data_IF_510341399730
#
_entry.id   IF_510341399730
#
_cell.length_a   1.000
_cell.length_b   1.000
_cell.length_c   1.000
_cell.angle_alpha   90.00
_cell.angle_beta   90.00
_cell.angle_gamma   90.00
#
_symmetry.space_group_name_H-M   'P 1'
#
loop_
_entity.id
_entity.type
_entity.pdbx_description
1 polymer ?
#
# COMPACT_ATOMS: atom_id res chain seq x y z
N UNK A 1 -13.64 14.38 -21.61
CA UNK A 1 -12.33 14.63 -20.73
C UNK A 1 -12.91 14.59 -19.24
N UNK A 2 -13.30 13.39 -18.83
CA UNK A 2 -13.54 13.17 -17.27
C UNK A 2 -11.84 12.92 -16.42
N UNK A 3 -10.41 13.14 -16.76
CA UNK A 3 -9.55 12.10 -16.30
C UNK A 3 -9.22 12.54 -14.85
N UNK A 4 -10.14 12.80 -14.18
CA UNK A 4 -10.19 13.33 -12.43
C UNK A 4 -11.26 12.71 -12.06
N UNK A 5 -12.36 11.79 -12.27
CA UNK A 5 -13.41 11.41 -11.41
C UNK A 5 -13.13 10.06 -11.02
N UNK A 6 -13.61 10.42 -9.98
CA UNK A 6 -13.30 8.85 -8.74
C UNK A 6 -13.91 7.72 -9.69
N UNK A 7 -12.65 6.26 -9.70
CA UNK A 7 -12.86 4.96 -10.35
C UNK A 7 -13.92 4.36 -9.90
N UNK A 8 -14.89 3.59 -10.49
CA UNK A 8 -16.09 3.25 -9.85
C UNK A 8 -15.69 1.43 -10.17
N UNK A 9 -14.70 1.37 -10.63
CA UNK A 9 -14.32 0.06 -10.64
C UNK A 9 -13.53 -0.55 -9.83
N UNK A 10 -13.73 -2.20 -8.97
CA UNK A 10 -13.46 -2.75 -8.29
C UNK A 10 -12.81 -3.73 -8.98
N UNK A 11 -11.23 -4.14 -8.53
CA UNK A 11 -10.33 -5.23 -9.35
C UNK A 11 -10.89 -6.74 -8.86
N UNK A 12 -10.46 -7.73 -9.79
CA UNK A 12 -10.51 -8.72 -8.84
C UNK A 12 -9.20 -9.22 -8.16
N UNK A 13 -8.24 -8.89 -8.48
CA UNK A 13 -7.01 -8.77 -7.83
C UNK A 13 -6.41 -7.55 -7.64
N UNK A 14 -6.43 -7.01 -6.16
CA UNK A 14 -5.99 -6.14 -5.99
C UNK A 14 -4.19 -5.51 -5.90
N UNK A 15 -3.81 -4.23 -6.00
CA UNK A 15 -2.43 -4.57 -6.28
C UNK A 15 -2.31 -3.24 -5.17
N UNK A 16 -2.24 -2.92 -3.93
CA UNK A 16 -2.15 -1.83 -2.88
C UNK A 16 -0.63 -1.27 -2.65
N UNK A 17 -0.64 0.35 -3.26
CA UNK A 17 0.86 1.07 -3.39
C UNK A 17 0.68 2.01 -2.18
N UNK A 18 1.19 1.89 -1.01
CA UNK A 18 1.92 2.84 -0.28
C UNK A 18 2.73 3.80 -1.10
N UNK A 19 2.28 5.07 -1.27
CA UNK A 19 3.28 6.33 -1.64
C UNK A 19 3.60 7.57 -0.66
N UNK A 20 4.44 7.26 0.06
CA UNK A 20 4.14 7.95 1.09
C UNK A 20 5.70 9.37 0.30
N UNK A 21 6.22 9.14 -0.27
CA UNK A 21 6.83 10.47 -1.00
C UNK A 21 5.81 11.52 -1.59
N UNK A 22 5.96 12.82 -0.48
CA UNK A 22 5.48 13.70 -0.88
C UNK A 22 6.27 14.81 -1.75
N UNK A 23 6.02 15.67 -2.92
CA UNK A 23 6.76 16.28 -4.01
C UNK A 23 7.61 15.40 -5.22
N UNK A 24 7.62 13.81 -4.80
CA UNK A 24 8.39 13.40 -5.63
C UNK A 24 7.85 13.13 -7.06
N UNK A 25 8.53 12.57 -7.97
CA UNK A 25 8.12 12.25 -9.65
C UNK A 25 8.57 10.67 -9.93
N UNK A 26 8.74 10.31 -8.52
CA UNK A 26 8.91 8.59 -8.67
C UNK A 26 7.87 8.17 -9.31
N UNK A 27 6.17 8.89 -9.46
CA UNK A 27 5.02 8.20 -9.54
C UNK A 27 4.87 8.35 -10.94
N UNK A 28 5.19 9.18 -12.33
CA UNK A 28 5.48 8.86 -13.55
C UNK A 28 5.74 7.47 -13.88
N UNK A 29 6.79 6.57 -12.98
CA UNK A 29 7.44 5.35 -13.73
C UNK A 29 7.06 4.05 -12.66
N UNK A 30 5.66 4.71 -12.18
CA UNK A 30 4.90 3.35 -11.90
C UNK A 30 4.28 2.19 -12.36
N UNK A 31 3.89 1.44 -12.25
CA UNK A 31 3.14 0.28 -13.07
C UNK A 31 1.77 0.81 -13.10
N UNK A 32 1.34 1.43 -13.72
CA UNK A 32 -0.11 1.77 -13.84
C UNK A 32 -0.74 0.97 -14.03
N UNK A 33 -0.45 -0.25 -15.26
CA UNK A 33 -1.36 -1.58 -15.55
C UNK A 33 -1.32 -2.60 -14.83
N UNK A 34 -0.49 -2.38 -13.55
CA UNK A 34 -0.65 -3.64 -12.25
C UNK A 34 -1.20 -3.02 -11.34
N UNK A 35 -0.74 -1.47 -11.16
CA UNK A 35 -1.39 -0.76 -9.84
C UNK A 35 -3.05 -0.97 -9.90
N UNK A 36 -3.45 -1.20 -8.63
CA UNK A 36 -5.20 -1.06 -8.66
C UNK A 36 -5.49 0.32 -7.45
N UNK A 37 -4.63 0.11 -6.54
CA UNK A 37 -4.78 2.04 -5.59
C UNK A 37 -3.26 1.80 -5.07
N UNK A 38 -3.04 3.24 -4.75
CA UNK A 38 -2.02 3.95 -4.19
C UNK A 38 -2.66 4.52 -2.98
N UNK A 39 -2.12 4.66 -2.17
CA UNK A 39 -2.50 5.44 -0.79
C UNK A 39 -1.44 6.60 -0.30
N UNK A 40 -2.04 7.52 0.20
CA UNK A 40 -1.01 8.62 1.31
C UNK A 40 -0.27 9.41 0.12
N UNK A 41 -1.09 9.59 -1.14
CA UNK A 41 -0.49 10.44 -2.30
C UNK A 41 -1.50 11.17 -2.50
N UNK A 42 -1.33 12.57 -2.77
CA UNK A 42 -2.54 13.48 -3.35
C UNK A 42 -2.50 14.17 -4.12
N UNK A 43 -1.45 14.27 -5.08
CA UNK A 43 -0.89 15.12 -5.75
C UNK A 43 -1.66 14.33 -6.93
N UNK A 44 -1.78 15.97 -7.42
CA UNK A 44 -3.79 16.29 -8.73
C UNK A 44 -2.80 15.97 -9.52
N UNK A 45 -1.58 16.02 -10.16
CA UNK A 45 -1.03 15.45 -11.47
C UNK A 45 -1.24 13.40 -11.44
N UNK A 46 -0.56 13.18 -10.30
CA UNK A 46 -0.50 11.58 -9.99
C UNK A 46 -1.95 11.32 -9.86
N UNK A 47 -3.01 11.85 -9.15
CA UNK A 47 -4.28 11.28 -9.04
C UNK A 47 -5.09 11.06 -10.59
N UNK A 48 -4.70 12.88 -11.35
CA UNK A 48 -5.44 12.19 -12.71
C UNK A 48 -4.81 11.01 -13.79
N UNK A 49 -3.64 11.35 -13.48
CA UNK A 49 -3.11 9.65 -14.27
C UNK A 49 -3.57 8.46 -13.70
N UNK A 50 -3.59 8.56 -12.01
CA UNK A 50 -3.95 7.18 -11.57
C UNK A 50 -5.16 7.08 -12.24
N UNK A 51 -6.48 7.77 -12.54
CA UNK A 51 -7.82 8.09 -12.86
C UNK A 51 -7.58 7.16 -14.01
N UNK A 52 -6.88 7.85 -14.72
CA UNK A 52 -7.13 7.84 -16.50
C UNK A 52 -6.94 6.30 -16.90
N UNK A 53 -5.79 5.49 -15.65
CA UNK A 53 -5.53 3.78 -15.61
C UNK A 53 -6.77 3.27 -15.12
N UNK A 54 -7.71 3.88 -14.43
CA UNK A 54 -8.54 3.07 -13.66
C UNK A 54 -8.20 2.52 -12.20
N UNK A 55 -6.88 3.08 -11.47
CA UNK A 55 -6.06 3.17 -10.83
C UNK A 55 -6.90 3.60 -9.29
N UNK A 56 -6.85 3.68 -7.66
CA UNK A 56 -7.84 4.31 -7.04
C UNK A 56 -6.88 5.04 -6.43
N UNK A 57 -7.17 6.56 -5.78
CA UNK A 57 -6.58 7.02 -4.91
C UNK A 57 -7.12 7.09 -3.56
N UNK A 58 -6.82 6.13 -2.71
CA UNK A 58 -7.24 6.66 -1.34
C UNK A 58 -6.44 7.87 0.07
N UNK A 59 -7.18 8.61 0.38
CA UNK A 59 -6.49 9.55 1.38
C UNK A 59 -6.14 9.01 2.77
N UNK A 60 -5.38 9.14 3.00
CA UNK A 60 -4.82 9.04 5.08
C UNK A 60 -5.68 9.21 5.23
N UNK A 61 -6.45 8.72 6.83
CA UNK A 61 -6.78 9.48 8.03
C UNK A 61 -7.20 8.44 9.22
N UNK A 62 -6.32 8.85 10.25
CA UNK A 62 -5.88 8.11 11.42
C UNK A 62 -7.04 8.51 12.37
N UNK A 63 -7.67 7.66 13.34
CA UNK A 63 -8.51 8.10 14.50
C UNK A 63 -7.32 7.90 15.89
N UNK A 64 -6.64 9.30 16.29
CA UNK A 64 -5.43 8.81 16.76
C UNK A 64 -5.68 9.14 18.42
N UNK A 65 -7.14 9.26 18.83
CA UNK A 65 -7.29 9.66 20.22
C UNK A 65 -8.34 8.65 20.01
N UNK A 66 -7.61 7.47 20.77
CA UNK A 66 -8.15 5.97 20.44
C UNK A 66 -8.87 5.97 22.02
N UNK A 67 -8.88 6.78 22.79
CA UNK A 67 -9.63 6.51 24.10
C UNK A 67 -11.23 7.39 23.72
N UNK A 68 -11.34 8.57 22.52
CA UNK A 68 -12.73 8.54 22.05
C UNK A 68 -13.60 8.17 20.61
N UNK A 69 -13.04 6.54 20.54
CA UNK A 69 -13.60 5.98 19.47
C UNK A 69 -14.82 5.92 20.22
N UNK A 70 -15.13 5.14 21.19
CA UNK A 70 -16.16 5.08 21.80
C UNK A 70 -17.50 6.04 22.06
N UNK A 71 -16.62 7.45 21.79
CA UNK A 71 -17.73 8.44 21.90
C UNK A 71 -18.38 8.68 20.54
N UNK A 72 -19.74 8.76 20.58
CA UNK A 72 -20.29 8.55 19.43
C UNK A 72 -20.28 10.12 18.42
N UNK A 73 -20.29 11.25 19.16
CA UNK A 73 -19.83 12.59 18.77
C UNK A 73 -18.96 12.52 17.43
N UNK A 74 -17.48 11.82 18.53
CA UNK A 74 -15.99 12.21 17.89
C UNK A 74 -15.82 11.28 16.78
N UNK A 75 -16.86 9.94 16.94
CA UNK A 75 -16.95 9.02 15.70
C UNK A 75 -17.44 9.91 14.04
N UNK A 76 -18.51 10.53 14.63
CA UNK A 76 -19.51 11.72 13.76
C UNK A 76 -18.76 12.65 12.79
N UNK A 77 -17.69 13.22 13.90
CA UNK A 77 -16.98 14.38 13.67
C UNK A 77 -15.56 13.97 12.49
N UNK A 78 -15.31 12.48 13.06
CA UNK A 78 -14.24 12.29 12.03
C UNK A 78 -14.54 11.72 10.84
N UNK A 79 -15.88 10.80 10.90
CA UNK A 79 -16.96 10.49 9.51
C UNK A 79 -16.78 11.42 8.54
N UNK A 80 -17.42 13.10 9.22
CA UNK A 80 -17.45 13.94 8.26
C UNK A 80 -15.92 14.74 7.50
N UNK A 81 -15.10 14.76 8.38
CA UNK A 81 -14.41 14.93 8.13
C UNK A 81 -13.42 14.15 6.64
N UNK A 82 -13.50 12.86 7.09
CA UNK A 82 -12.75 11.89 6.15
C UNK A 82 -13.70 11.99 4.92
N UNK A 83 -15.14 11.83 4.98
CA UNK A 83 -16.04 12.42 3.44
C UNK A 83 -15.73 13.58 3.21
N UNK A 84 -15.48 14.95 3.86
CA UNK A 84 -14.99 15.91 2.94
C UNK A 84 -13.69 15.88 2.70
N UNK A 85 -12.71 14.77 3.15
CA UNK A 85 -10.92 15.42 2.46
C UNK A 85 -11.87 14.24 1.10
N UNK A 86 -12.12 13.02 1.06
CA UNK A 86 -12.17 12.19 0.13
C UNK A 86 -12.95 13.17 -1.08
N UNK A 87 -13.85 14.21 -0.88
CA UNK A 87 -14.59 14.86 -1.57
C UNK A 87 -13.61 15.82 -2.22
N UNK A 88 -13.31 16.39 -1.33
CA UNK A 88 -12.18 17.90 -1.95
C UNK A 88 -11.58 17.47 -2.73
N UNK A 89 -10.41 16.22 -2.12
CA UNK A 89 -9.78 15.80 -3.21
C UNK A 89 -9.63 14.90 -4.11
N UNK A 90 -11.04 14.54 -4.78
CA UNK A 90 -11.90 13.35 -5.71
C UNK A 90 -10.99 12.11 -5.89
N UNK A 91 -10.96 11.76 -4.53
CA UNK A 91 -10.23 10.58 -3.72
C UNK A 91 -11.35 9.09 -4.00
N UNK A 92 -10.74 7.86 -3.72
CA UNK A 92 -11.51 6.88 -3.96
C UNK A 92 -11.66 6.47 -3.18
N UNK A 93 -11.52 7.03 -1.75
CA UNK A 93 -12.02 6.80 -0.23
C UNK A 93 -10.68 6.96 0.49
N UNK A 94 -10.54 6.06 1.74
CA UNK A 94 -9.65 6.15 3.10
C UNK A 94 -9.00 5.00 3.69
N UNK A 95 -7.76 5.05 3.57
CA UNK A 95 -6.81 4.49 4.39
C UNK A 95 -7.02 4.84 6.13
N UNK A 96 -7.57 3.94 6.59
CA UNK A 96 -7.26 4.31 8.21
C UNK A 96 -6.41 3.68 8.66
N UNK A 97 -5.08 4.20 9.25
CA UNK A 97 -3.77 3.21 9.96
C UNK A 97 -3.97 3.93 11.49
N UNK A 98 -4.66 3.77 12.03
CA UNK A 98 -4.31 3.73 13.44
C UNK A 98 -3.77 2.79 13.93
N UNK A 99 -2.58 2.87 14.53
CA UNK A 99 -1.27 1.86 14.50
C UNK A 99 -1.69 1.69 16.28
N UNK A 100 -2.79 1.53 16.91
CA UNK A 100 -3.25 1.57 18.22
C UNK A 100 -2.61 0.08 19.09
N UNK A 101 -2.94 -0.36 19.63
CA UNK A 101 -3.10 -1.78 20.00
C UNK A 101 -4.72 -1.89 20.58
N UNK A 102 -5.69 -2.37 20.15
CA UNK A 102 -7.11 -2.30 20.59
C UNK A 102 -7.30 -3.75 21.40
N UNK A 103 -8.04 -3.98 22.45
CA UNK A 103 -8.80 -4.62 22.39
C UNK A 103 -10.11 -4.85 23.42
N UNK A 104 -11.21 -5.69 23.56
CA UNK A 104 -12.41 -5.15 24.31
C UNK A 104 -13.28 -4.52 23.68
N UNK A 105 -13.70 -3.04 24.67
CA UNK A 105 -14.29 -2.21 24.33
C UNK A 105 -13.80 -1.39 22.85
N UNK A 106 -12.51 -0.74 22.59
CA UNK A 106 -12.08 0.49 21.77
C UNK A 106 -12.20 -0.81 20.46
N UNK A 107 -11.53 -2.04 20.45
CA UNK A 107 -11.84 -2.88 19.04
C UNK A 107 -13.38 -2.73 18.47
N UNK A 108 -14.05 -2.72 19.29
CA UNK A 108 -15.31 -2.74 18.89
C UNK A 108 -16.17 -1.35 18.41
N UNK A 109 -15.81 -0.26 19.50
CA UNK A 109 -15.86 0.91 18.81
C UNK A 109 -15.40 1.23 17.57
N UNK A 110 -13.94 1.01 17.01
CA UNK A 110 -13.40 0.72 16.14
C UNK A 110 -14.21 -0.10 14.70
N UNK A 111 -14.68 -1.21 15.32
CA UNK A 111 -15.81 -1.55 14.11
C UNK A 111 -16.78 -0.64 13.65
N UNK A 112 -17.58 -0.20 14.93
CA UNK A 112 -18.25 0.49 14.77
C UNK A 112 -18.07 2.08 14.20
N UNK A 113 -16.55 2.59 14.19
CA UNK A 113 -16.38 3.64 13.19
C UNK A 113 -16.42 3.10 11.53
N UNK A 114 -15.88 2.58 11.41
CA UNK A 114 -15.59 1.51 9.99
C UNK A 114 -16.87 1.40 9.28
N UNK A 115 -18.42 0.79 10.33
CA UNK A 115 -19.92 0.59 9.73
C UNK A 115 -20.23 1.77 9.69
N UNK A 116 -19.98 2.96 10.05
CA UNK A 116 -20.62 4.08 10.72
C UNK A 116 -20.24 4.80 8.99
N UNK A 117 -18.78 4.77 8.71
CA UNK A 117 -18.57 5.64 7.92
C UNK A 117 -18.39 5.08 6.02
N UNK A 118 -18.68 3.41 6.55
CA UNK A 118 -19.59 3.14 5.22
C UNK A 118 -20.84 3.79 5.01
N UNK A 119 -22.03 3.85 5.75
CA UNK A 119 -22.99 3.83 5.98
C UNK A 119 -23.01 5.68 5.52
N UNK A 120 -22.50 6.05 5.68
CA UNK A 120 -21.79 7.77 5.30
C UNK A 120 -21.50 7.58 3.66
N UNK A 121 -20.21 6.71 3.57
CA UNK A 121 -20.04 7.02 1.84
C UNK A 121 -21.09 6.14 1.13
N UNK A 122 -21.89 5.26 1.31
CA UNK A 122 -22.86 5.13 0.54
C UNK A 122 -24.25 5.67 0.06
N UNK A 123 -24.21 6.67 0.84
CA UNK A 123 -25.39 7.59 0.56
C UNK A 123 -25.06 9.13 0.08
N UNK A 124 -24.03 8.94 -0.61
CA UNK A 124 -23.47 9.89 -1.66
C UNK A 124 -23.49 9.08 -2.78
N UNK A 125 -23.96 9.55 -3.67
CA UNK A 125 -23.46 9.36 -5.15
C UNK A 125 -22.04 9.44 -6.16
N UNK A 126 -21.48 10.11 -5.43
CA UNK A 126 -20.08 10.89 -5.95
C UNK A 126 -19.28 9.68 -5.01
N UNK A 127 -19.45 9.40 -3.27
CA UNK A 127 -18.40 8.01 -2.85
C UNK A 127 -19.24 6.90 -1.92
N UNK A 128 -20.23 6.67 -2.85
CA UNK A 128 -20.96 5.33 -2.71
C UNK A 128 -19.50 3.90 -3.18
N UNK A 129 -18.94 4.29 -3.91
CA UNK A 129 -18.16 3.08 -5.04
C UNK A 129 -16.58 3.16 -3.87
N UNK A 130 -16.82 4.42 -2.73
CA UNK A 130 -15.31 4.38 -1.96
C UNK A 130 -14.81 3.32 -0.96
N UNK A 131 -13.42 3.16 -1.41
CA UNK A 131 -12.67 1.92 -1.15
C UNK A 131 -12.42 2.32 0.49
N UNK A 132 -12.82 1.49 1.84
CA UNK A 132 -12.89 1.69 3.12
C UNK A 132 -11.68 0.50 3.93
N UNK A 133 -9.86 0.85 3.62
CA UNK A 133 -9.26 0.04 3.85
C UNK A 133 -8.88 0.25 5.06
N UNK A 134 -8.14 -0.80 5.96
CA UNK A 134 -7.61 -1.04 7.10
C UNK A 134 -6.42 -1.92 7.38
N UNK A 135 -4.99 -1.32 7.27
CA UNK A 135 -4.01 -2.35 7.22
C UNK A 135 -4.23 -3.25 8.53
N UNK A 136 -3.69 -4.37 8.42
CA UNK A 136 -3.35 -5.62 9.32
C UNK A 136 -2.90 -4.97 10.77
N UNK A 137 -3.77 -5.84 11.94
CA UNK A 137 -3.12 -5.11 13.14
C UNK A 137 -2.20 -6.73 14.53
N UNK A 138 -1.44 -6.96 14.15
CA UNK A 138 -0.86 -7.92 15.31
C UNK A 138 0.18 -8.91 14.56
N UNK A 139 0.79 -8.49 13.72
CA UNK A 139 1.56 -8.91 12.79
C UNK A 139 2.84 -8.64 13.87
N UNK A 140 3.96 -8.79 14.31
CA UNK A 140 4.90 -8.82 15.00
C UNK A 140 6.46 -7.95 14.24
N UNK A 141 5.67 -7.10 13.26
CA UNK A 141 5.92 -6.35 12.30
C UNK A 141 6.34 -4.99 12.45
N UNK A 142 5.66 -4.21 13.29
CA UNK A 142 5.77 -3.07 13.11
C UNK A 142 6.35 -2.08 14.63
N UNK A 143 6.78 -2.85 15.19
CA UNK A 143 8.15 -2.77 16.21
C UNK A 143 9.89 -3.64 15.68
N UNK A 144 9.67 -3.72 15.00
CA UNK A 144 11.02 -4.27 14.22
C UNK A 144 12.51 -3.39 14.95
N UNK A 145 13.49 -4.23 15.53
CA UNK A 145 14.28 -3.53 15.93
C UNK A 145 15.32 -2.78 15.32
N UNK A 146 15.54 -3.09 14.17
CA UNK A 146 16.36 -3.09 13.01
C UNK A 146 15.87 -1.38 12.25
N UNK A 147 16.70 -0.80 11.68
CA UNK A 147 16.65 0.58 10.93
C UNK A 147 16.01 -0.38 9.57
N UNK A 148 14.88 0.62 8.81
CA UNK A 148 14.69 0.26 7.55
C UNK A 148 15.77 0.79 6.31
N UNK A 149 16.35 0.27 5.53
CA UNK A 149 16.83 0.95 4.38
C UNK A 149 15.93 0.26 2.79
N UNK A 150 15.99 1.38 1.98
CA UNK A 150 14.95 1.05 0.94
C UNK A 150 15.95 0.21 -0.16
N UNK A 151 15.10 0.04 -0.59
CA UNK A 151 15.11 -1.74 -2.03
C UNK A 151 16.70 -0.82 -2.59
N UNK A 152 16.34 0.43 -3.26
CA UNK A 152 17.65 0.93 -3.77
C UNK A 152 18.87 0.44 -2.82
N UNK A 153 19.03 1.12 -1.56
CA UNK A 153 20.22 1.28 -0.81
C UNK A 153 20.65 -0.81 -1.18
N UNK A 154 20.06 -1.33 -0.72
CA UNK A 154 19.89 -2.91 -0.88
C UNK A 154 20.82 -3.24 -2.23
N UNK A 155 20.47 -2.56 -3.20
CA UNK A 155 21.13 -3.05 -4.62
C UNK A 155 22.39 -2.66 -4.72
N UNK A 156 22.81 -1.46 -3.91
CA UNK A 156 23.96 -1.09 -3.86
C UNK A 156 24.86 -2.05 -3.02
N UNK A 157 23.93 -2.73 -1.83
CA UNK A 157 25.31 -3.73 -0.91
C UNK A 157 25.30 -4.75 -1.77
N UNK A 158 24.11 -5.00 -2.47
CA UNK A 158 24.10 -6.78 -3.54
C UNK A 158 25.58 -6.46 -4.64
N UNK A 159 25.78 -5.30 -4.94
CA UNK A 159 26.86 -4.97 -5.82
C UNK A 159 28.31 -4.43 -4.98
N UNK A 160 28.23 -4.94 -3.47
CA UNK A 160 29.36 -4.51 -2.96
C UNK A 160 30.31 -6.09 -2.99
N UNK A 161 31.23 -6.09 -3.90
CA UNK A 161 32.37 -7.37 -3.94
C UNK A 161 32.67 -8.02 -2.15
N UNK A 162 32.31 -6.95 -1.15
CA UNK A 162 32.55 -7.41 0.60
C UNK A 162 31.60 -8.04 1.05
N UNK A 163 30.53 -7.70 0.30
CA UNK A 163 28.83 -8.52 0.96
C UNK A 163 29.31 -9.79 0.82
N UNK A 164 28.28 -10.24 2.23
CA UNK A 164 28.15 -11.46 1.92
C UNK A 164 26.46 -11.96 1.65
N UNK A 165 26.35 -12.94 0.69
CA UNK A 165 24.90 -13.29 0.47
C UNK A 165 24.47 -14.03 1.05
N UNK A 166 23.14 -14.26 1.72
CA UNK A 166 22.51 -15.55 2.29
C UNK A 166 21.15 -15.44 1.51
N UNK A 167 20.88 -16.76 2.06
CA UNK A 167 19.06 -16.91 1.66
C UNK A 167 18.61 -18.20 2.87
N UNK A 168 17.53 -17.61 3.97
CA UNK A 168 17.03 -18.59 4.98
C UNK A 168 15.54 -18.85 4.14
N UNK A 169 16.04 -20.89 4.04
CA UNK A 169 14.80 -21.56 3.64
C UNK A 169 13.69 -21.49 4.43
N UNK A 170 13.62 -21.01 5.21
CA UNK A 170 12.49 -21.24 6.62
C UNK A 170 11.69 -20.19 6.63
N UNK A 171 12.11 -18.34 6.57
CA UNK A 171 11.30 -17.57 6.40
C UNK A 171 10.80 -17.05 4.64
N UNK A 172 12.04 -18.23 3.84
CA UNK A 172 11.93 -18.02 2.16
C UNK A 172 12.17 -16.47 1.90
N UNK A 173 13.54 -16.01 2.57
CA UNK A 173 13.81 -14.89 2.10
C UNK A 173 15.43 -14.59 2.42
N UNK A 174 16.27 -13.43 1.27
CA UNK A 174 17.72 -13.37 1.36
C UNK A 174 17.93 -12.90 2.64
N UNK A 175 18.93 -12.54 3.06
CA UNK A 175 19.80 -11.21 3.77
C UNK A 175 21.46 -11.14 2.81
N UNK A 176 21.56 -10.19 3.69
CA UNK A 176 23.34 -9.73 3.72
C UNK A 176 24.16 -9.79 5.04
N UNK A 177 25.04 -9.65 4.81
CA UNK A 177 26.07 -9.44 6.08
C UNK A 177 26.79 -8.19 4.87
N UNK A 178 26.69 -7.04 5.94
CA UNK A 178 27.55 -5.63 5.31
C UNK A 178 28.62 -5.55 6.31
N UNK A 179 29.77 -5.47 5.71
CA UNK A 179 30.75 -5.15 7.00
C UNK A 179 31.61 -3.84 6.76
N UNK A 180 31.38 -3.39 7.95
CA UNK A 180 32.36 -1.98 8.13
C UNK A 180 32.94 -1.84 8.88
N UNK A 181 34.04 -0.93 8.89
CA UNK A 181 35.04 -0.79 10.16
C UNK A 181 34.83 -0.86 11.65
N UNK A 182 33.11 -0.68 11.59
CA UNK A 182 33.01 -0.32 13.04
C UNK A 182 31.69 -1.34 13.20
N UNK A 183 31.26 -2.21 12.87
CA UNK A 183 29.76 -2.64 12.71
C UNK A 183 29.61 -3.67 11.62
N UNK A 184 29.28 -4.95 11.72
CA UNK A 184 28.47 -5.88 11.07
C UNK A 184 27.13 -5.97 10.57
N UNK A 185 26.58 -5.65 9.97
CA UNK A 185 24.98 -5.25 9.57
C UNK A 185 24.24 -6.64 8.86
N UNK A 186 23.39 -7.05 9.48
CA UNK A 186 22.39 -7.97 8.70
C UNK A 186 21.57 -7.45 8.32
N UNK A 187 20.92 -7.26 7.04
CA UNK A 187 19.92 -6.74 6.25
C UNK A 187 19.14 -7.79 5.51
N UNK A 188 17.86 -7.85 6.15
CA UNK A 188 16.66 -8.95 5.58
C UNK A 188 16.03 -8.28 4.58
N UNK A 189 15.79 -8.66 3.51
CA UNK A 189 15.06 -8.02 2.69
C UNK A 189 14.24 -8.87 1.61
N UNK A 190 13.48 -8.10 0.86
CA UNK A 190 12.11 -9.09 -0.26
C UNK A 190 13.35 -8.78 -1.68
N UNK A 191 13.17 -9.80 -2.28
CA UNK A 191 13.27 -9.83 -3.72
C UNK A 191 12.72 -10.41 -4.84
N UNK A 192 12.39 -10.68 -5.74
CA UNK A 192 11.78 -10.79 -6.81
C UNK A 192 11.50 -12.60 -6.74
N UNK A 193 12.31 -13.63 -6.04
CA UNK A 193 12.14 -14.44 -5.63
C UNK A 193 11.20 -14.78 -4.46
N UNK A 194 11.42 -14.14 -3.37
CA UNK A 194 10.86 -14.60 -2.13
C UNK A 194 9.61 -13.43 -2.35
N UNK A 195 9.66 -12.42 -2.95
CA UNK A 195 8.16 -12.20 -3.16
C UNK A 195 6.95 -13.22 -4.16
N UNK A 196 7.96 -13.33 -5.14
CA UNK A 196 7.36 -14.45 -5.68
C UNK A 196 6.60 -15.78 -5.32
N UNK A 197 7.35 -16.22 -4.23
CA UNK A 197 6.41 -16.87 -3.29
C UNK A 197 5.30 -16.35 -2.73
N UNK A 198 5.40 -14.99 -2.18
CA UNK A 198 4.24 -14.43 -1.12
C UNK A 198 3.14 -13.94 -2.28
N UNK A 199 3.35 -13.67 -3.56
CA UNK A 199 2.20 -13.35 -4.77
C UNK A 199 1.74 -15.04 -4.86
N UNK A 200 2.72 -16.00 -4.97
CA UNK A 200 1.78 -17.02 -5.24
C UNK A 200 0.68 -17.81 -3.89
N UNK A 201 1.21 -17.91 -2.87
CA UNK A 201 0.53 -17.88 -1.39
C UNK A 201 -0.55 -17.01 -1.52
N UNK A 202 -0.83 -15.73 -1.85
CA UNK A 202 -1.72 -14.86 -2.04
C UNK A 202 -3.00 -15.16 -3.33
N UNK A 203 -2.42 -16.28 -4.14
CA UNK A 203 -3.28 -16.98 -5.34
C UNK A 203 -3.39 -18.16 -4.35
N UNK A 204 -3.21 -18.92 -4.27
CA UNK A 204 -3.23 -19.95 -3.72
C UNK A 204 -4.34 -20.17 -2.69
N UNK A 205 -4.46 -18.95 -1.85
CA UNK A 205 -5.55 -18.75 -0.48
C UNK A 205 -6.62 -18.00 -1.00
N UNK A 206 -6.70 -17.50 -2.07
CA UNK A 206 -7.92 -16.75 -3.17
C UNK A 206 -7.69 -15.68 -1.91
N UNK A 207 -6.71 -14.87 -1.59
CA UNK A 207 -6.80 -13.71 -1.01
C UNK A 207 -7.07 -12.41 -1.92
N UNK A 208 -7.34 -11.26 -1.52
CA UNK A 208 -8.18 -10.47 -2.17
C UNK A 208 -6.90 -9.57 -3.12
N UNK A 209 -5.63 -9.83 -2.77
CA UNK A 209 -4.41 -8.74 -3.17
C UNK A 209 -3.37 -8.66 -2.62
N UNK A 210 -2.40 -8.31 -3.29
CA UNK A 210 -1.02 -7.78 -2.41
C UNK A 210 -1.42 -6.45 -2.00
N UNK A 211 -0.15 -6.37 -0.98
CA UNK A 211 0.42 -4.67 -0.81
C UNK A 211 1.69 -4.45 -0.53
N UNK A 212 1.97 -3.24 -0.97
CA UNK A 212 3.40 -3.19 -1.08
C UNK A 212 3.51 -1.93 0.11
N UNK A 213 4.42 -1.89 1.02
CA UNK A 213 4.77 -0.99 2.00
C UNK A 213 6.76 -0.58 1.50
N UNK A 214 7.10 0.63 0.98
CA UNK A 214 6.68 1.39 0.03
C UNK A 214 6.92 1.43 -1.48
N UNK A 215 6.70 1.72 -1.99
CA UNK A 215 6.62 2.22 -3.95
C UNK A 215 7.31 2.83 -3.89
N UNK A 216 7.60 3.90 -3.46
CA UNK A 216 9.04 4.97 -3.54
C UNK A 216 10.54 4.07 -3.05
N UNK A 217 10.10 2.89 -2.65
CA UNK A 217 11.95 2.30 -1.59
C UNK A 217 12.31 1.90 -3.08
N UNK A 218 11.93 1.53 -4.43
CA UNK A 218 12.92 1.12 -5.60
C UNK A 218 13.51 2.13 -5.95
N UNK A 219 14.24 1.83 -7.37
CA UNK A 219 15.30 2.87 -7.38
C UNK A 219 14.94 3.80 -8.90
N UNK A 220 14.28 4.59 -8.88
CA UNK A 220 13.80 5.47 -10.16
C UNK A 220 14.61 6.18 -11.07
N UNK A 221 15.78 6.43 -10.32
CA UNK A 221 16.85 7.11 -11.25
C UNK A 221 17.26 7.01 -12.45
N UNK A 222 16.17 5.81 -13.10
CA UNK A 222 16.68 5.48 -14.58
C UNK A 222 15.47 5.90 -15.56
N UNK A 223 14.43 6.52 -14.93
CA UNK A 223 13.33 7.05 -15.11
C UNK A 223 12.73 6.42 -16.37
N UNK A 224 12.35 7.37 -17.59
CA UNK A 224 12.16 6.18 -18.72
C UNK A 224 12.73 5.13 -19.01
N UNK A 225 13.70 5.19 -18.43
CA UNK A 225 14.60 3.94 -18.74
C UNK A 225 14.60 2.85 -17.07
N UNK A 226 14.02 2.14 -16.70
CA UNK A 226 14.27 1.59 -15.75
C UNK A 226 15.34 0.97 -15.02
N UNK A 227 15.92 1.12 -14.06
CA UNK A 227 16.96 0.51 -13.40
C UNK A 227 16.44 -1.31 -13.08
N UNK A 228 17.45 -2.19 -14.18
CA UNK A 228 17.02 -3.55 -14.07
C UNK A 228 16.31 -4.37 -13.35
N UNK A 229 16.80 -3.83 -11.55
CA UNK A 229 16.07 -3.95 -10.52
C UNK A 229 14.62 -3.60 -10.06
N UNK A 230 14.40 -2.38 -10.37
CA UNK A 230 12.75 -1.80 -10.43
C UNK A 230 12.26 -2.58 -11.42
N UNK A 231 12.83 -2.55 -12.76
CA UNK A 231 12.26 -3.33 -13.83
C UNK A 231 11.83 -4.80 -13.14
N UNK A 232 12.19 -5.74 -12.96
CA UNK A 232 12.14 -6.58 -12.08
C UNK A 232 10.94 -6.71 -11.18
N UNK A 233 11.59 -6.18 -10.38
CA UNK A 233 10.48 -6.12 -9.30
C UNK A 233 8.85 -5.91 -9.97
N UNK A 234 8.35 -4.64 -10.77
CA UNK A 234 7.25 -4.68 -11.26
C UNK A 234 6.80 -5.88 -12.42
N UNK A 235 7.86 -6.16 -13.18
CA UNK A 235 7.90 -7.75 -14.17
C UNK A 235 7.26 -8.83 -12.92
N UNK A 236 7.53 -9.23 -11.85
CA UNK A 236 7.45 -10.21 -10.70
C UNK A 236 5.79 -9.82 -10.15
N UNK A 237 5.35 -8.52 -10.22
CA UNK A 237 4.36 -8.60 -9.25
C UNK A 237 2.98 -8.50 -10.54
N UNK A 238 3.48 -8.34 -11.67
CA UNK A 238 2.68 -7.99 -13.17
C UNK A 238 2.57 -9.84 -13.62
N UNK A 239 3.43 -10.83 -12.99
CA UNK A 239 3.12 -12.02 -13.22
C UNK A 239 2.44 -12.63 -12.17
N UNK A 240 1.84 -11.87 -11.19
CA UNK A 240 0.85 -12.23 -9.89
C UNK A 240 -0.29 -11.89 -10.31
N UNK A 241 -0.25 -10.90 -10.55
CA UNK A 241 -1.98 -10.25 -11.46
C UNK A 241 -2.21 -11.15 -12.45
N UNK A 242 -3.72 -12.01 -12.05
CA UNK A 242 -3.94 -12.52 -13.43
C UNK A 242 -4.56 -11.98 -14.10
N UNK A 243 -4.14 -12.63 -15.24
CA UNK A 243 -4.74 -12.09 -17.21
C UNK A 243 -5.79 -11.90 -17.03
N UNK A 244 -6.67 -10.93 -17.32
CA UNK A 244 -7.69 -11.16 -17.74
C UNK A 244 -8.90 -10.76 -16.47
N UNK A 245 -9.83 -9.71 -16.35
CA UNK A 245 -10.76 -9.60 -14.99
C UNK A 245 -11.87 -10.39 -15.14
N UNK A 246 -12.09 -11.49 -13.79
CA UNK A 246 -13.21 -11.77 -13.39
C UNK A 246 -13.61 -10.85 -12.63
N UNK A 247 -14.11 -9.45 -13.10
CA UNK A 247 -15.34 -8.45 -12.76
C UNK A 247 -16.61 -9.43 -11.86
N UNK A 248 -16.74 -9.53 -10.69
CA UNK A 248 -17.87 -9.36 -10.18
C UNK A 248 -19.14 -9.23 -11.33
N UNK A 249 -20.10 -9.37 -11.08
CA UNK A 249 -21.59 -8.43 -11.81
C UNK A 249 -21.76 -7.80 -10.35
N UNK A 250 -22.05 -6.78 -10.59
CA UNK A 250 -23.25 -5.94 -9.51
C UNK A 250 -24.17 -6.65 -9.69
N UNK A 251 -24.40 -7.22 -9.04
CA UNK A 251 -26.55 -7.85 -8.65
C UNK A 251 -26.88 -7.16 -7.96
#
# INVERSE_FOLDING_TARGET
>A
MSLCLPVSRTPAFEVFAFSPSVNSTNWHYYDFDTLTTIAWNLDKELLCHAHAHDVKIVVQHNFDDVHMLCDQAARADWIEATYNSIVDNYADGVNIDTEVAMSGATAKCQTLLVKELRARLVASKFTRHAQASVPFRGAPCSDAAGSQVDYKQVQMYLSDPDSVHGWDPMSQSPFLMVHTPNATWQIWYDNVTSLGVKYQMARELDLRGVGMWHVDALDYSGKDDPVASTLAMWQALRKAVPVAPVYKSID
#
